data_IF_533855977107
#
_entry.id   IF_533855977107
#
_cell.length_a   1.000
_cell.length_b   1.000
_cell.length_c   1.000
_cell.angle_alpha   90.00
_cell.angle_beta   90.00
_cell.angle_gamma   90.00
#
_symmetry.space_group_name_H-M   'P 1'
#
loop_
_entity.id
_entity.type
_entity.pdbx_description
1 polymer ?
#
# COMPACT_ATOMS: atom_id res chain seq x y z
N UNK A 1 19.20 -8.24 -4.90
CA UNK A 1 17.87 -7.35 -5.66
C UNK A 1 18.58 -8.15 -7.03
N UNK A 2 17.58 -9.03 -7.57
CA UNK A 2 18.01 -8.92 -9.36
C UNK A 2 18.06 -7.33 -10.41
N UNK A 3 18.16 -7.32 -11.06
CA UNK A 3 18.32 -6.25 -12.38
C UNK A 3 16.66 -5.75 -12.50
N UNK A 4 16.44 -7.15 -13.22
CA UNK A 4 14.86 -7.45 -13.58
C UNK A 4 13.99 -6.69 -12.31
N UNK A 5 14.49 -6.68 -11.30
CA UNK A 5 13.27 -6.03 -10.25
C UNK A 5 13.45 -4.89 -10.35
N UNK A 6 14.53 -4.16 -10.11
CA UNK A 6 15.22 -3.19 -10.04
C UNK A 6 14.12 -2.37 -11.02
N UNK A 7 14.56 -3.14 -12.54
CA UNK A 7 13.89 -2.14 -13.44
C UNK A 7 12.71 -1.96 -13.47
N UNK A 8 11.97 -3.13 -13.08
CA UNK A 8 10.40 -2.94 -12.85
C UNK A 8 9.77 -1.71 -11.93
N UNK A 9 11.01 -1.44 -10.61
CA UNK A 9 11.14 -0.93 -9.26
C UNK A 9 10.91 0.71 -10.07
N UNK A 10 12.21 0.73 -11.20
CA UNK A 10 12.09 2.39 -11.55
C UNK A 10 11.29 2.95 -12.27
N UNK A 11 10.87 1.64 -12.75
CA UNK A 11 10.10 2.15 -14.71
C UNK A 11 8.54 2.49 -14.17
N UNK A 12 8.36 1.54 -12.79
CA UNK A 12 6.40 0.96 -12.94
C UNK A 12 6.29 1.52 -11.95
N UNK A 13 7.03 1.24 -10.78
CA UNK A 13 6.39 1.07 -9.29
C UNK A 13 6.47 2.58 -8.96
N UNK A 14 7.63 3.30 -9.52
CA UNK A 14 7.90 5.07 -8.99
C UNK A 14 7.30 5.99 -9.85
N UNK A 15 6.59 5.93 -11.00
CA UNK A 15 6.11 6.19 -11.54
C UNK A 15 4.04 6.35 -11.08
N UNK A 16 3.88 5.21 -10.60
CA UNK A 16 2.52 4.92 -9.84
C UNK A 16 2.30 5.34 -8.42
N UNK A 17 3.37 5.10 -7.74
CA UNK A 17 3.52 5.91 -6.44
C UNK A 17 3.24 7.48 -6.57
N UNK A 18 3.96 7.84 -7.67
CA UNK A 18 3.89 9.44 -7.93
C UNK A 18 2.51 9.96 -8.21
N UNK A 19 1.79 8.88 -8.80
CA UNK A 19 0.84 9.41 -9.24
C UNK A 19 -0.62 9.02 -8.65
N UNK A 20 -0.28 8.15 -7.78
CA UNK A 20 -1.35 8.05 -6.73
C UNK A 20 -1.13 9.46 -5.56
N UNK A 21 0.32 9.84 -4.89
CA UNK A 21 0.39 10.89 -4.53
C UNK A 21 -0.11 12.49 -4.87
N UNK A 22 -0.41 12.37 -6.13
CA UNK A 22 -0.48 13.55 -7.05
C UNK A 22 -2.27 13.46 -6.69
N UNK A 23 -2.76 11.91 -7.10
CA UNK A 23 -4.28 11.94 -6.92
C UNK A 23 -4.94 12.38 -5.70
N UNK A 24 -3.92 11.89 -4.52
CA UNK A 24 -4.67 11.59 -3.39
C UNK A 24 -3.60 12.27 -2.22
N UNK A 25 -3.24 13.42 -2.30
CA UNK A 25 -2.56 14.37 -1.48
C UNK A 25 -2.79 14.16 0.32
N UNK A 26 -3.26 13.47 0.47
CA UNK A 26 -3.74 13.46 1.82
C UNK A 26 -3.69 11.76 2.53
N UNK A 27 -3.79 12.27 3.71
CA UNK A 27 -3.20 10.69 4.59
C UNK A 27 -5.18 10.26 4.65
N UNK A 28 -4.94 8.27 4.22
CA UNK A 28 -6.42 8.38 3.94
C UNK A 28 -7.02 7.79 5.57
N UNK A 29 -5.76 7.55 6.40
CA UNK A 29 -6.26 7.13 7.92
C UNK A 29 -6.17 8.46 8.57
N UNK A 30 -6.56 9.75 8.13
CA UNK A 30 -6.61 10.97 8.85
C UNK A 30 -7.97 10.61 9.75
N UNK A 31 -8.27 11.14 10.93
CA UNK A 31 -9.23 10.70 11.90
C UNK A 31 -9.94 8.98 11.75
N UNK A 32 -9.13 8.60 11.78
CA UNK A 32 -9.60 6.95 11.15
C UNK A 32 -8.22 6.25 12.47
N UNK A 33 -7.22 6.18 11.96
CA UNK A 33 -6.49 5.66 13.25
C UNK A 33 -6.22 6.72 14.03
N UNK A 34 -5.68 6.13 15.00
CA UNK A 34 -5.32 7.00 16.37
C UNK A 34 -4.22 7.49 16.18
N UNK A 35 -3.83 8.88 17.18
CA UNK A 35 -2.88 9.55 16.90
C UNK A 35 -2.60 10.54 15.42
N UNK A 36 -1.49 11.54 15.60
CA UNK A 36 -1.79 12.63 14.64
C UNK A 36 -0.74 12.11 13.31
N UNK A 37 -0.98 12.47 11.96
CA UNK A 37 -0.43 12.71 10.93
C UNK A 37 1.02 12.73 11.11
N UNK A 38 2.14 12.00 10.68
CA UNK A 38 3.07 12.70 10.58
C UNK A 38 4.35 11.92 9.88
N UNK A 39 5.35 12.94 9.04
CA UNK A 39 6.13 11.49 8.04
C UNK A 39 5.25 12.43 6.68
N UNK A 40 6.20 11.91 5.90
CA UNK A 40 5.71 12.07 4.42
C UNK A 40 4.63 11.13 4.01
N UNK A 41 3.77 11.38 3.14
CA UNK A 41 2.74 10.41 2.28
C UNK A 41 3.60 9.46 1.74
N UNK A 42 2.63 8.28 2.31
CA UNK A 42 3.42 7.03 1.58
C UNK A 42 2.17 6.01 1.14
N UNK A 43 3.08 5.11 0.10
CA UNK A 43 1.44 4.09 -0.09
C UNK A 43 1.71 2.83 -0.22
N UNK A 44 0.61 2.18 0.60
CA UNK A 44 0.33 1.20 1.55
C UNK A 44 -0.51 0.27 0.50
N UNK A 45 -0.37 -1.30 0.16
CA UNK A 45 -0.88 -2.02 -0.56
C UNK A 45 -1.07 -2.78 0.48
N UNK A 46 -3.29 -2.83 -0.22
CA UNK A 46 -3.61 -3.70 0.70
C UNK A 46 -3.33 -5.45 0.65
N UNK A 47 -2.80 -6.02 -0.23
CA UNK A 47 -2.33 -7.08 -0.17
C UNK A 47 -0.95 -7.16 -0.19
N UNK A 48 0.07 -7.93 0.57
CA UNK A 48 1.16 -7.72 0.70
C UNK A 48 1.96 -8.11 -0.39
N UNK A 49 3.19 -7.14 -0.81
CA UNK A 49 3.68 -7.67 -2.22
C UNK A 49 4.20 -9.36 -1.81
N UNK A 50 4.99 -9.93 -0.57
CA UNK A 50 4.51 -11.17 -0.34
C UNK A 50 3.56 -12.35 -1.03
N UNK A 51 2.63 -11.59 -0.58
CA UNK A 51 1.68 -12.84 -0.74
C UNK A 51 1.03 -12.92 -2.47
N UNK A 52 1.12 -11.76 -2.81
CA UNK A 52 0.97 -11.04 -4.57
C UNK A 52 2.09 -11.48 -5.21
N UNK A 53 3.12 -10.97 -5.31
CA UNK A 53 4.36 -11.62 -6.06
C UNK A 53 4.42 -10.54 -6.81
N UNK A 54 3.87 -9.25 -7.27
CA UNK A 54 3.83 -8.03 -7.50
C UNK A 54 4.40 -7.24 -6.99
N UNK A 55 4.74 -5.25 -7.54
CA UNK A 55 4.96 -4.31 -6.73
C UNK A 55 4.42 -3.41 -7.32
N UNK A 56 3.71 -3.80 -8.66
CA UNK A 56 2.89 -3.09 -9.51
C UNK A 56 1.51 -3.18 -9.68
N UNK A 57 0.35 -2.76 -10.18
CA UNK A 57 -1.03 -2.66 -10.74
C UNK A 57 -0.95 -2.94 -12.33
N UNK A 58 -0.81 -4.37 -12.10
CA UNK A 58 -1.02 -5.59 -13.18
C UNK A 58 -2.10 -6.62 -13.46
N UNK A 59 -2.29 -7.29 -14.19
CA UNK A 59 -2.95 -7.86 -13.90
C UNK A 59 -3.18 -8.82 -13.00
N UNK A 60 -2.08 -9.74 -12.78
CA UNK A 60 -2.17 -10.32 -11.61
C UNK A 60 -2.71 -9.65 -10.50
N UNK A 61 -1.92 -8.17 -10.16
CA UNK A 61 -2.82 -7.57 -8.78
C UNK A 61 -4.63 -7.40 -9.02
N UNK A 62 -4.69 -6.64 -9.77
CA UNK A 62 -6.08 -6.58 -10.18
C UNK A 62 -6.81 -7.76 -10.09
N UNK A 63 -6.61 -9.15 -10.89
CA UNK A 63 -7.17 -10.59 -10.13
C UNK A 63 -7.29 -10.86 -8.87
N UNK A 64 -6.36 -10.01 -7.63
CA UNK A 64 -6.00 -10.58 -6.71
C UNK A 64 -6.99 -9.87 -6.02
N UNK A 65 -7.57 -8.26 -6.61
CA UNK A 65 -8.01 -7.57 -5.57
C UNK A 65 -7.20 -6.15 -4.84
N UNK A 66 -5.75 -6.31 -5.53
CA UNK A 66 -4.87 -5.31 -5.09
C UNK A 66 -5.45 -3.27 -5.26
N UNK A 67 -5.92 -2.97 -4.02
CA UNK A 67 -5.99 -1.59 -3.86
C UNK A 67 -4.98 -1.01 -2.78
N UNK A 68 -4.65 0.33 -3.44
CA UNK A 68 -3.30 0.75 -2.93
C UNK A 68 -4.10 2.23 -1.91
N UNK A 69 -3.86 2.34 -0.71
CA UNK A 69 -3.86 3.62 0.43
C UNK A 69 -2.98 4.59 0.27
N UNK A 70 -2.54 5.74 0.74
CA UNK A 70 -2.37 6.73 0.88
C UNK A 70 -2.33 7.00 1.93
N UNK A 71 -1.08 7.05 2.77
CA UNK A 71 -0.38 6.91 4.08
C UNK A 71 0.32 7.68 4.65
N UNK A 72 0.58 8.63 5.80
CA UNK A 72 1.47 9.28 6.23
C UNK A 72 2.19 8.24 7.12
N UNK A 73 3.69 8.21 7.20
CA UNK A 73 4.32 7.16 7.54
C UNK A 73 3.76 6.81 8.73
N UNK A 74 3.53 7.42 9.87
CA UNK A 74 2.94 7.17 11.32
C UNK A 74 2.17 6.29 11.33
N UNK A 75 1.14 6.50 10.15
CA UNK A 75 -0.10 5.85 10.07
C UNK A 75 0.02 4.48 9.51
N UNK A 76 0.89 4.82 8.50
CA UNK A 76 1.01 3.47 7.66
C UNK A 76 1.76 2.64 8.75
N UNK A 77 3.01 2.59 9.81
CA UNK A 77 3.53 2.20 10.64
C UNK A 77 2.19 1.44 11.49
N UNK A 78 1.17 2.46 12.14
CA UNK A 78 0.30 1.80 12.44
C UNK A 78 -0.68 0.22 12.20
N UNK A 79 -0.89 0.83 10.62
CA UNK A 79 -1.41 0.03 9.65
C UNK A 79 -0.51 -1.65 9.68
N UNK A 80 0.62 -1.11 9.42
CA UNK A 80 1.48 -2.74 9.80
C UNK A 80 1.56 -3.44 10.84
N UNK A 81 1.52 -2.52 12.34
CA UNK A 81 1.67 -2.96 13.26
C UNK A 81 0.18 -3.67 13.78
N UNK A 82 -1.14 -3.12 13.28
CA UNK A 82 -2.10 -3.97 13.39
C UNK A 82 -3.33 -4.07 12.79
N UNK A 83 -2.45 -5.46 12.37
CA UNK A 83 -2.90 -6.01 11.11
C UNK A 83 -4.84 -6.58 11.04
N UNK A 84 -4.83 -6.75 12.57
CA UNK A 84 -6.48 -6.86 12.48
C UNK A 84 -7.69 -5.57 12.41
N UNK A 85 -6.90 -4.87 13.15
CA UNK A 85 -7.50 -3.26 12.77
C UNK A 85 -8.01 -2.73 11.43
N UNK A 86 -6.63 -3.04 11.00
CA UNK A 86 -6.41 -2.62 9.71
C UNK A 86 -6.78 -3.34 8.51
N UNK A 87 -7.62 -4.74 8.70
CA UNK A 87 -8.29 -5.26 8.01
C UNK A 87 -10.15 -5.08 8.17
N UNK A 88 -10.26 -4.93 9.19
CA UNK A 88 -11.00 -4.36 9.56
C UNK A 88 -11.51 -2.60 8.92
N UNK A 89 -10.77 -1.65 9.16
CA UNK A 89 -11.32 -0.54 8.37
C UNK A 89 -10.31 -0.76 7.09
N UNK A 90 -10.19 -1.52 6.42
CA UNK A 90 -10.29 -1.92 4.43
C UNK A 90 -8.91 -1.45 4.44
N UNK A 91 -7.61 -1.03 5.06
CA UNK A 91 -6.98 -1.09 4.65
C UNK A 91 -5.74 -2.42 4.35
N UNK A 92 -5.67 -3.58 4.81
CA UNK A 92 -5.17 -4.22 4.47
C UNK A 92 -6.19 -5.68 4.13
N UNK A 93 -6.18 -6.21 3.16
CA UNK A 93 -6.59 -7.79 2.83
C UNK A 93 -6.06 -8.97 3.70
N UNK A 94 -6.98 -10.08 4.17
CA UNK A 94 -6.42 -10.85 4.52
C UNK A 94 -6.12 -11.90 3.47
N UNK A 95 -4.97 -12.99 3.37
CA UNK A 95 -4.78 -13.89 2.23
C UNK A 95 -5.95 -14.57 2.61
N UNK A 96 -6.58 -15.20 1.58
CA UNK A 96 -7.97 -16.50 1.73
C UNK A 96 -7.13 -17.59 1.26
N UNK A 97 -7.59 -18.28 2.67
CA UNK A 97 -7.27 -19.80 2.63
C UNK A 97 -7.64 -20.68 1.75
N UNK A 98 -6.63 -21.56 1.03
CA UNK A 98 -6.64 -22.45 0.30
C UNK A 98 -7.14 -21.89 -1.41
#
# INVERSE_FOLDING_TARGET
RSRKLAKVYREQRVPLVRRLLAERPACEAVNVAPGPCFGELTVHESIRRSQLGSIVQDAKAEAQGQTFHVLCVGHHGYVTDHPSWAVEHGFTQRRRAG
#
